data_IF_907942617898
#
_entry.id   IF_907942617898
#
_cell.length_a   1.000
_cell.length_b   1.000
_cell.length_c   1.000
_cell.angle_alpha   90.00
_cell.angle_beta   90.00
_cell.angle_gamma   90.00
#
_symmetry.space_group_name_H-M   'P 1'
#
loop_
_entity.id
_entity.type
_entity.pdbx_description
1 polymer ?
#
# COMPACT_ATOMS: atom_id res chain seq x y z
N UNK A 1 10.21 15.91 2.04
CA UNK A 1 10.22 14.96 2.76
C UNK A 1 11.35 14.75 3.24
N UNK A 2 11.46 13.27 4.04
CA UNK A 2 11.82 13.64 5.65
C UNK A 2 11.85 11.95 5.50
N UNK A 3 13.28 10.94 6.26
CA UNK A 3 13.39 9.88 6.84
C UNK A 3 12.89 10.35 7.82
N UNK A 4 12.05 8.76 8.20
CA UNK A 4 10.78 8.31 9.46
C UNK A 4 11.91 7.73 10.52
N UNK A 5 11.55 7.59 11.39
CA UNK A 5 12.54 6.54 12.28
C UNK A 5 12.02 5.24 12.18
N UNK A 6 12.94 4.10 12.05
CA UNK A 6 12.63 2.91 12.70
C UNK A 6 13.24 2.81 13.99
N UNK A 7 12.74 2.09 14.46
CA UNK A 7 13.21 0.90 16.10
C UNK A 7 14.63 0.17 16.16
N UNK A 8 15.61 0.81 17.28
CA UNK A 8 16.85 0.01 17.33
C UNK A 8 16.72 -1.28 17.04
N UNK A 9 16.13 -2.32 17.57
CA UNK A 9 15.90 -3.54 16.94
C UNK A 9 15.79 -3.96 15.33
N UNK A 10 14.82 -3.19 15.05
CA UNK A 10 14.62 -3.89 13.58
C UNK A 10 15.63 -3.31 12.73
N UNK A 11 16.10 -1.96 13.09
CA UNK A 11 17.00 -1.26 12.18
C UNK A 11 18.40 -1.85 12.47
N UNK A 12 18.78 -2.68 13.33
CA UNK A 12 20.00 -4.06 13.77
C UNK A 12 19.82 -4.89 12.94
N UNK A 13 18.84 -5.81 12.64
CA UNK A 13 18.55 -6.87 11.55
C UNK A 13 18.46 -6.44 10.81
N UNK A 14 17.63 -5.16 10.10
CA UNK A 14 17.44 -4.89 8.51
C UNK A 14 18.11 -3.44 8.21
N UNK A 15 19.75 -3.15 7.95
CA UNK A 15 20.25 -2.13 8.29
C UNK A 15 20.06 -1.11 7.18
N UNK A 16 19.20 -1.66 5.74
CA UNK A 16 18.86 -1.08 4.46
C UNK A 16 17.29 -0.62 4.94
N UNK A 17 16.57 -1.33 5.95
CA UNK A 17 15.11 -0.92 5.98
C UNK A 17 15.00 0.67 5.75
N UNK A 18 14.07 1.61 5.60
CA UNK A 18 14.53 3.05 5.28
C UNK A 18 12.75 3.41 5.25
N UNK A 19 12.08 4.17 6.15
CA UNK A 19 10.75 4.56 6.35
C UNK A 19 10.84 6.41 5.84
N UNK A 20 9.96 6.51 4.68
CA UNK A 20 10.06 8.47 4.07
C UNK A 20 8.63 8.55 4.51
N UNK A 21 8.30 9.95 4.89
CA UNK A 21 7.71 10.94 5.31
C UNK A 21 7.46 12.17 4.32
N UNK A 22 6.08 12.63 4.37
CA UNK A 22 5.88 13.64 3.99
C UNK A 22 4.83 14.31 4.84
N UNK A 23 4.90 15.68 5.20
CA UNK A 23 3.86 16.48 6.13
C UNK A 23 2.93 17.15 5.10
N UNK A 24 1.79 16.98 4.78
CA UNK A 24 0.81 17.54 4.12
C UNK A 24 -0.18 18.60 4.88
N UNK A 25 -0.53 19.56 4.06
CA UNK A 25 -1.55 19.70 4.53
C UNK A 25 -2.47 19.87 3.71
N UNK A 26 -3.44 18.54 3.57
CA UNK A 26 -4.55 17.79 3.06
C UNK A 26 -6.09 17.96 3.73
N UNK A 27 -6.58 18.38 2.62
CA UNK A 27 -8.06 18.21 3.32
C UNK A 27 -8.78 16.85 2.72
N UNK A 28 -8.98 15.37 3.12
CA UNK A 28 -10.06 14.76 2.49
C UNK A 28 -11.08 14.98 1.70
N UNK A 29 -11.07 15.49 0.62
CA UNK A 29 -12.41 15.77 -0.10
C UNK A 29 -13.08 14.49 -0.96
N UNK A 30 -13.76 15.12 -2.08
CA UNK A 30 -14.36 13.95 -3.17
C UNK A 30 -12.99 13.80 -4.35
N UNK A 31 -12.43 12.69 -4.62
CA UNK A 31 -11.29 12.13 -5.92
C UNK A 31 -11.64 13.42 -6.88
N UNK A 32 -10.62 13.97 -7.77
CA UNK A 32 -10.99 14.25 -8.96
C UNK A 32 -11.64 13.33 -9.83
N UNK A 33 -12.20 13.58 -11.38
CA UNK A 33 -12.17 12.59 -12.35
C UNK A 33 -11.35 11.69 -12.36
N UNK A 34 -10.08 12.52 -12.36
CA UNK A 34 -9.27 11.47 -13.55
C UNK A 34 -8.35 10.62 -12.14
N UNK A 35 -8.18 10.89 -11.05
CA UNK A 35 -8.10 9.70 -9.97
C UNK A 35 -9.11 8.45 -9.63
N UNK A 36 -10.43 8.51 -10.08
CA UNK A 36 -11.69 7.78 -10.32
C UNK A 36 -11.36 6.68 -11.33
N UNK A 37 -10.71 7.74 -12.45
CA UNK A 37 -10.87 6.89 -13.60
C UNK A 37 -9.21 6.43 -14.00
N UNK A 38 -8.79 6.65 -12.97
CA UNK A 38 -6.83 6.06 -12.96
C UNK A 38 -7.53 4.58 -11.54
N UNK A 39 -8.39 4.56 -11.05
CA UNK A 39 -9.65 3.60 -9.81
C UNK A 39 -9.60 2.88 -11.00
N UNK A 40 -10.85 2.60 -11.52
CA UNK A 40 -11.28 2.01 -12.22
C UNK A 40 -10.37 1.48 -13.62
N UNK A 41 -9.45 2.31 -14.31
CA UNK A 41 -8.40 1.58 -15.11
C UNK A 41 -7.93 -0.11 -14.01
N UNK A 42 -7.41 0.41 -12.48
CA UNK A 42 -6.86 -0.52 -12.28
C UNK A 42 -7.54 -1.55 -12.00
N UNK A 43 -9.21 -1.08 -12.03
CA UNK A 43 -10.05 -2.73 -11.64
C UNK A 43 -10.21 -3.35 -12.46
N UNK A 44 -10.26 -2.67 -13.78
CA UNK A 44 -10.49 -3.39 -15.10
C UNK A 44 -9.50 -4.29 -15.51
N UNK A 45 -8.21 -4.08 -14.80
CA UNK A 45 -7.01 -4.69 -15.01
C UNK A 45 -6.37 -5.95 -14.31
N UNK A 46 -7.08 -5.77 -13.51
CA UNK A 46 -6.70 -6.97 -12.36
C UNK A 46 -7.80 -7.55 -11.53
N UNK A 47 -7.51 -9.34 -12.23
CA UNK A 47 -8.20 -9.81 -11.75
C UNK A 47 -7.53 -11.40 -11.02
N UNK A 48 -8.47 -12.18 -10.51
CA UNK A 48 -7.78 -13.23 -9.79
C UNK A 48 -6.39 -13.86 -10.58
N UNK A 49 -6.04 -14.08 -11.85
CA UNK A 49 -4.98 -14.12 -12.53
C UNK A 49 -3.67 -13.37 -11.77
N UNK A 50 -3.73 -12.13 -11.89
CA UNK A 50 -2.71 -10.75 -11.74
C UNK A 50 -2.86 -10.65 -9.96
N UNK A 51 -4.00 -11.29 -9.16
CA UNK A 51 -3.22 -11.54 -7.54
C UNK A 51 -2.46 -12.24 -7.60
N UNK A 52 -2.78 -13.93 -7.91
CA UNK A 52 -1.75 -14.47 -8.06
C UNK A 52 -0.21 -14.38 -8.27
N UNK A 53 -0.40 -13.64 -9.73
CA UNK A 53 1.15 -12.90 -10.19
C UNK A 53 1.95 -11.79 -9.60
N UNK A 54 0.72 -11.46 -8.61
CA UNK A 54 1.54 -10.00 -7.85
C UNK A 54 2.35 -10.56 -7.03
N UNK A 55 1.44 -12.01 -5.79
CA UNK A 55 2.82 -12.67 -5.31
C UNK A 55 4.23 -12.60 -5.92
N UNK A 56 4.64 -12.40 -6.68
CA UNK A 56 6.09 -13.03 -7.65
C UNK A 56 6.89 -11.62 -8.53
N UNK A 57 5.74 -10.25 -7.93
CA UNK A 57 6.81 -9.48 -8.39
C UNK A 57 8.09 -8.65 -7.01
N UNK A 58 8.34 -8.29 -7.30
CA UNK A 58 9.69 -8.07 -6.56
C UNK A 58 9.70 -7.39 -4.96
N UNK A 59 8.58 -6.26 -5.42
CA UNK A 59 8.08 -5.35 -4.27
C UNK A 59 7.37 -6.75 -3.35
N UNK A 60 5.83 -7.21 -3.78
CA UNK A 60 5.59 -7.93 -2.46
C UNK A 60 6.34 -9.07 -1.91
N UNK A 61 7.46 -9.57 -3.10
CA UNK A 61 8.17 -10.34 -2.99
C UNK A 61 9.17 -10.12 -1.69
N UNK A 62 9.51 -8.99 -1.57
CA UNK A 62 10.41 -8.26 -0.44
C UNK A 62 9.66 -8.09 0.70
N UNK A 63 8.55 -8.07 0.76
CA UNK A 63 7.36 -7.66 2.20
C UNK A 63 6.84 -8.64 2.35
N UNK A 64 6.78 -9.77 1.66
CA UNK A 64 6.68 -11.33 2.20
C UNK A 64 7.86 -11.88 3.32
N UNK A 65 9.12 -11.80 2.33
CA UNK A 65 10.07 -11.67 3.33
C UNK A 65 10.73 -11.14 4.52
N UNK A 66 9.98 -9.85 4.18
CA UNK A 66 10.13 -8.61 5.57
C UNK A 66 9.27 -9.17 6.28
N UNK A 67 7.74 -9.85 6.45
CA UNK A 67 6.40 -10.05 7.44
C UNK A 67 7.24 -10.87 7.97
N UNK A 68 7.44 -11.90 7.48
CA UNK A 68 8.22 -13.49 8.38
C UNK A 68 9.24 -13.05 9.17
N UNK A 69 10.54 -12.50 8.64
CA UNK A 69 11.27 -11.99 9.62
C UNK A 69 11.01 -11.45 11.03
N UNK A 70 10.05 -10.43 10.44
CA UNK A 70 9.58 -9.64 11.86
C UNK A 70 8.44 -10.25 12.61
N UNK A 71 8.43 -11.60 12.20
CA UNK A 71 6.93 -12.74 12.81
C UNK A 71 5.78 -12.59 12.64
N UNK A 72 5.25 -11.56 11.45
CA UNK A 72 4.06 -11.86 10.60
C UNK A 72 3.73 -13.06 9.88
N UNK A 73 2.80 -13.25 9.50
CA UNK A 73 2.55 -14.34 8.55
C UNK A 73 1.98 -13.71 7.58
N UNK A 74 2.39 -13.46 6.00
CA UNK A 74 1.97 -12.63 5.31
C UNK A 74 0.69 -13.25 4.39
N UNK A 75 0.27 -14.78 4.67
CA UNK A 75 -1.21 -14.83 4.42
C UNK A 75 -2.25 -14.60 5.20
N UNK A 76 -1.58 -14.05 6.42
CA UNK A 76 -2.78 -13.45 7.68
C UNK A 76 -3.08 -12.47 7.64
N UNK A 77 -1.43 -11.53 7.67
CA UNK A 77 -1.28 -10.14 7.75
C UNK A 77 -0.67 -9.83 6.36
N UNK A 78 -1.80 -9.39 5.88
CA UNK A 78 -1.52 -9.34 3.67
C UNK A 78 -0.76 -8.21 4.06
N UNK A 79 0.10 -8.57 3.05
CA UNK A 79 0.81 -7.29 2.34
C UNK A 79 0.29 -6.44 2.39
N UNK A 80 0.37 -4.91 2.11
CA UNK A 80 -0.37 -3.48 1.61
C UNK A 80 -1.26 -4.28 0.22
N UNK A 81 -0.42 -4.19 -0.53
CA UNK A 81 -0.88 -4.60 -2.04
C UNK A 81 -1.51 -5.22 -2.21
N UNK A 82 -1.33 -6.52 -1.45
CA UNK A 82 -2.08 -7.35 -1.32
C UNK A 82 -3.42 -7.82 -0.65
N UNK A 83 -3.08 -6.90 0.18
CA UNK A 83 -4.79 -6.30 0.94
C UNK A 83 -5.70 -5.44 0.42
N UNK A 84 -5.32 -4.81 -0.30
CA UNK A 84 -5.78 -3.65 -0.93
C UNK A 84 -6.60 -4.68 -2.35
N UNK A 85 -5.76 -5.46 -3.01
CA UNK A 85 -6.21 -6.20 -3.77
C UNK A 85 -7.11 -7.10 -3.74
N UNK A 86 -7.23 -7.55 -2.46
CA UNK A 86 -7.94 -8.56 -2.05
C UNK A 86 -9.52 -7.90 -1.63
N UNK A 87 -9.12 -6.80 -1.17
CA UNK A 87 -10.67 -6.20 -1.11
C UNK A 87 -11.52 -5.94 -2.02
N UNK A 88 -10.28 -5.48 -3.48
CA UNK A 88 -10.90 -5.33 -4.84
C UNK A 88 -11.51 -6.01 -5.16
N UNK A 89 -11.30 -7.92 -5.17
CA UNK A 89 -12.03 -8.72 -5.62
C UNK A 89 -13.10 -9.04 -4.44
N UNK A 90 -13.26 -8.76 -2.92
CA UNK A 90 -14.94 -8.77 -2.58
C UNK A 90 -15.52 -7.79 -2.97
N UNK A 91 -14.96 -6.63 -3.14
CA UNK A 91 -16.15 -5.85 -3.85
C UNK A 91 -15.89 -5.49 -5.20
N UNK A 92 -15.59 -6.03 -5.96
CA UNK A 92 -15.89 -5.93 -7.32
C UNK A 92 -15.04 -5.15 -7.97
N UNK A 93 -14.28 -3.97 -7.00
CA UNK A 93 -13.72 -3.21 -7.66
C UNK A 93 -13.01 -2.00 -6.80
N UNK A 94 -12.24 -1.25 -7.27
CA UNK A 94 -11.44 -0.37 -5.74
C UNK A 94 -12.79 0.93 -5.82
N UNK A 95 -13.23 0.71 -5.07
CA UNK A 95 -14.63 1.83 -4.66
C UNK A 95 -13.30 3.26 -4.18
N UNK A 96 -13.91 4.43 -4.59
CA UNK A 96 -13.58 5.69 -4.36
C UNK A 96 -13.86 5.95 -2.79
N UNK A 97 -13.06 6.50 -1.91
CA UNK A 97 -13.24 7.00 -0.66
C UNK A 97 -13.48 8.60 -1.19
N UNK A 98 -12.07 9.04 -0.88
CA UNK A 98 -11.98 10.39 -1.13
C UNK A 98 -10.57 10.39 -1.23
N UNK A 99 -10.40 11.85 -1.69
CA UNK A 99 -9.07 12.05 -2.60
C UNK A 99 -7.85 11.42 -1.78
N UNK A 100 -7.60 11.37 -0.70
CA UNK A 100 -6.39 11.39 -0.34
C UNK A 100 -6.26 9.48 -0.09
N UNK A 101 -7.02 8.53 0.56
CA UNK A 101 -7.49 7.05 0.45
C UNK A 101 -7.08 7.01 -1.38
N UNK A 102 -7.91 7.26 -2.00
CA UNK A 102 -7.73 7.10 -3.10
C UNK A 102 -6.52 6.83 -3.80
N UNK A 103 -5.60 8.37 -3.89
CA UNK A 103 -4.22 8.53 -4.07
C UNK A 103 -3.56 7.50 -3.62
N UNK A 104 -3.41 7.02 -2.27
CA UNK A 104 -2.73 5.86 -1.69
C UNK A 104 -3.35 4.73 -2.14
N UNK A 105 -4.09 4.25 -2.41
CA UNK A 105 -4.75 3.01 -3.20
C UNK A 105 -4.24 2.98 -4.38
N UNK A 106 -4.40 3.99 -5.09
CA UNK A 106 -3.35 4.25 -6.64
C UNK A 106 -1.78 3.73 -6.24
N UNK A 107 -1.35 5.20 -5.56
CA UNK A 107 0.40 4.44 -5.47
C UNK A 107 0.62 3.15 -5.01
N UNK A 108 -0.11 2.08 -3.82
CA UNK A 108 0.17 1.16 -3.52
C UNK A 108 -0.04 -0.21 -4.67
N UNK A 109 -0.87 0.31 -5.63
CA UNK A 109 -1.47 -0.63 -6.41
C UNK A 109 -0.28 -0.37 -7.80
N UNK A 110 -0.08 0.39 -7.68
CA UNK A 110 0.87 0.89 -9.15
C UNK A 110 2.56 0.10 -8.75
N UNK A 111 2.55 0.87 -7.50
CA UNK A 111 4.43 0.24 -7.03
C UNK A 111 4.31 -0.88 -5.65
N UNK A 112 3.69 -1.24 -5.19
CA UNK A 112 3.62 -2.30 -4.07
C UNK A 112 4.38 -1.64 -3.21
N UNK A 113 4.37 -0.85 -2.99
CA UNK A 113 4.84 0.36 -1.53
C UNK A 113 3.54 0.37 -0.66
N UNK A 114 4.13 0.00 0.28
CA UNK A 114 3.48 0.31 1.29
C UNK A 114 3.13 2.25 1.51
N UNK A 115 1.87 3.06 1.48
CA UNK A 115 1.98 4.35 1.62
C UNK A 115 0.73 4.38 2.56
N UNK A 116 0.92 5.36 3.63
CA UNK A 116 -0.25 5.41 4.67
C UNK A 116 -0.23 6.32 4.89
N UNK A 117 -1.19 7.26 5.24
CA UNK A 117 -1.15 8.59 6.04
C UNK A 117 -1.49 8.24 7.58
N UNK A 118 -0.73 9.16 8.42
CA UNK A 118 -0.71 9.56 9.69
C UNK A 118 -1.04 10.63 10.26
N UNK A 119 -2.46 11.19 11.21
CA UNK A 119 -2.68 12.16 11.57
C UNK A 119 -2.11 12.75 12.73
N UNK A 120 -0.87 13.77 12.56
CA UNK A 120 -0.02 13.99 14.18
C UNK A 120 -1.32 14.44 15.07
N UNK A 121 -1.26 13.98 16.27
CA UNK A 121 -1.86 14.37 16.79
C UNK A 121 -1.57 15.35 17.82
N UNK A 122 -1.33 16.56 17.84
CA UNK A 122 -0.63 17.64 18.65
C UNK A 122 -1.25 17.93 20.33
#
# INVERSE_FOLDING_TARGET
>A
MEEGWVTSSVASEFSELRLWSVELVARATRSSPEVRDQLRELSDRLGGAQAVMLRRRPVPEAYRVFFRQIGLDPDVDCIPVEALMLERLRTGGFVSRNSLDDALTVAVMETGVGVWRSTRIG
#
